data_IF_425097069375
#
_entry.id   IF_425097069375
#
_cell.length_a   1.000
_cell.length_b   1.000
_cell.length_c   1.000
_cell.angle_alpha   90.00
_cell.angle_beta   90.00
_cell.angle_gamma   90.00
#
_symmetry.space_group_name_H-M   'P 1'
#
loop_
_entity.id
_entity.type
_entity.pdbx_description
1 polymer ?
#
# COMPACT_ATOMS: atom_id res chain seq x y z
N UNK A 1 -0.38 3.60 0.08
CA UNK A 1 0.47 3.90 1.55
C UNK A 1 0.98 2.85 1.61
N UNK A 2 2.42 2.83 2.09
CA UNK A 2 3.65 1.74 2.74
C UNK A 2 3.26 1.48 3.84
N UNK A 3 3.16 0.79 4.30
CA UNK A 3 3.31 -0.05 5.39
C UNK A 3 4.79 -0.52 5.56
N UNK A 4 5.11 0.56 7.37
CA UNK A 4 6.94 -0.69 7.06
C UNK A 4 6.59 -2.00 8.07
N UNK A 5 7.43 -2.34 7.90
CA UNK A 5 8.08 -3.46 8.62
C UNK A 5 6.94 -3.96 9.71
N UNK A 6 7.23 -2.85 10.76
CA UNK A 6 6.01 -2.78 12.24
C UNK A 6 4.75 -2.65 11.75
N UNK A 7 4.14 -2.23 11.31
CA UNK A 7 3.00 -1.88 10.59
C UNK A 7 2.47 -3.24 9.99
N UNK A 8 3.53 -3.60 8.85
CA UNK A 8 2.85 -5.39 8.65
C UNK A 8 3.08 -6.47 9.40
N UNK A 9 3.79 -6.48 10.27
CA UNK A 9 4.00 -7.06 11.54
C UNK A 9 2.59 -7.31 12.28
N UNK A 10 1.80 -6.06 12.65
CA UNK A 10 0.75 -6.05 13.31
C UNK A 10 -0.35 -6.18 12.48
N UNK A 11 -0.39 -5.83 11.00
CA UNK A 11 -1.35 -6.41 10.14
C UNK A 11 -1.41 -7.87 10.62
N UNK A 12 0.14 -8.52 9.93
CA UNK A 12 -0.21 -9.71 10.06
C UNK A 12 -0.85 -10.91 11.48
N UNK A 13 -0.40 -10.29 12.17
CA UNK A 13 -0.51 -10.65 13.65
C UNK A 13 -2.26 -10.47 13.76
N UNK A 14 -2.87 -9.18 13.79
CA UNK A 14 -4.14 -8.90 13.41
C UNK A 14 -4.94 -10.26 12.72
N UNK A 15 -4.28 -10.51 11.55
CA UNK A 15 -5.39 -11.01 10.77
C UNK A 15 -5.55 -12.19 10.56
N UNK A 16 -4.50 -13.15 11.38
CA UNK A 16 -4.15 -14.14 12.03
C UNK A 16 -5.16 -14.30 12.60
N UNK A 17 -5.70 -13.42 14.01
CA UNK A 17 -6.45 -13.67 14.75
C UNK A 17 -7.56 -13.74 14.48
N UNK A 18 -8.26 -13.57 13.05
CA UNK A 18 -9.73 -13.66 12.73
C UNK A 18 -10.13 -14.78 12.40
N UNK A 19 -11.03 -15.67 12.82
CA UNK A 19 -11.71 -16.64 12.68
C UNK A 19 -12.32 -17.03 10.89
N UNK A 20 -13.10 -15.53 10.70
CA UNK A 20 -13.25 -15.83 9.19
C UNK A 20 -12.56 -16.04 8.38
N UNK A 21 -12.10 -16.99 7.06
CA UNK A 21 -11.29 -16.90 6.47
C UNK A 21 -11.69 -15.89 5.07
N UNK A 22 -13.20 -15.75 5.37
CA UNK A 22 -13.57 -14.99 3.35
C UNK A 22 -13.13 -13.49 3.85
N UNK A 23 -12.63 -12.48 5.51
CA UNK A 23 -12.96 -11.59 5.91
C UNK A 23 -11.60 -11.39 5.97
N UNK A 24 -10.28 -12.11 6.04
CA UNK A 24 -8.79 -12.34 6.08
C UNK A 24 -8.62 -12.23 4.33
N UNK A 25 -9.05 -12.46 4.06
CA UNK A 25 -9.13 -12.68 2.46
C UNK A 25 -9.55 -11.25 1.58
N UNK A 26 -9.93 -10.77 1.65
CA UNK A 26 -11.13 -9.42 1.81
C UNK A 26 -9.57 -8.32 2.17
N UNK A 27 -9.21 -8.67 3.35
CA UNK A 27 -8.44 -7.75 4.13
C UNK A 27 -7.19 -7.36 3.14
N UNK A 28 -6.60 -9.62 3.13
CA UNK A 28 -5.46 -9.43 2.38
C UNK A 28 -5.58 -8.56 1.55
N UNK A 29 -6.41 -8.95 0.18
CA UNK A 29 -6.62 -8.53 -1.20
C UNK A 29 -6.38 -6.43 -0.80
N UNK A 30 -7.20 -6.20 -0.02
CA UNK A 30 -7.27 -4.45 -0.05
C UNK A 30 -6.08 -3.98 0.48
N UNK A 31 -5.06 -4.70 1.23
CA UNK A 31 -3.44 -4.95 1.75
C UNK A 31 -2.79 -4.92 0.48
N UNK A 32 -2.81 -5.56 -0.53
CA UNK A 32 -2.07 -6.31 -1.49
C UNK A 32 -2.54 -4.78 -2.97
N UNK A 33 -4.14 -4.41 -3.03
CA UNK A 33 -4.36 -3.98 -4.00
C UNK A 33 -3.92 -2.14 -3.51
N UNK A 34 -3.73 -2.04 -2.18
CA UNK A 34 -3.49 -0.47 -1.82
C UNK A 34 -1.63 -0.33 -1.71
N UNK A 35 -1.24 -1.36 -2.24
CA UNK A 35 0.74 -1.63 -2.93
C UNK A 35 0.66 -1.06 -3.96
N UNK A 36 -0.11 -1.07 -4.67
CA UNK A 36 -0.13 -0.45 -6.02
C UNK A 36 -0.69 1.03 -6.42
N UNK A 37 -0.49 1.80 -5.41
CA UNK A 37 -0.95 3.41 -5.44
C UNK A 37 1.35 3.73 -5.14
N UNK A 38 1.73 3.33 -5.93
CA UNK A 38 3.24 3.80 -5.99
C UNK A 38 3.81 3.45 -6.95
N UNK A 39 4.12 4.41 -7.45
CA UNK A 39 4.79 4.25 -9.19
C UNK A 39 3.71 4.65 -10.49
N UNK A 40 2.28 4.48 -10.39
CA UNK A 40 1.40 5.15 -11.44
C UNK A 40 1.08 6.67 -11.31
N UNK A 41 2.09 7.59 -12.30
CA UNK A 41 1.38 9.18 -12.45
C UNK A 41 0.36 9.53 -10.81
N UNK A 42 1.26 9.89 -9.88
CA UNK A 42 1.11 10.66 -9.23
C UNK A 42 0.88 12.24 -10.12
N UNK A 43 0.23 12.86 -10.06
CA UNK A 43 -0.34 13.89 -10.98
C UNK A 43 -0.24 15.41 -10.04
N UNK A 44 0.16 15.15 -9.01
CA UNK A 44 1.26 15.81 -8.11
C UNK A 44 2.88 15.52 -7.92
N UNK A 45 3.05 14.76 -8.64
CA UNK A 45 4.85 14.51 -8.63
C UNK A 45 5.30 16.06 -9.09
N UNK A 46 5.65 17.00 -8.63
CA UNK A 46 6.08 18.26 -8.50
C UNK A 46 7.19 18.36 -9.77
N UNK A 47 8.02 16.94 -9.50
CA UNK A 47 9.01 16.94 -10.24
C UNK A 47 9.22 15.88 -11.72
N UNK A 48 7.78 16.14 -12.01
CA UNK A 48 8.00 15.31 -13.27
C UNK A 48 6.95 16.21 -14.40
N UNK A 49 7.55 17.60 -14.43
CA UNK A 49 7.77 18.35 -16.27
C UNK A 49 8.42 19.97 -15.63
N UNK A 50 9.11 20.20 -16.56
CA UNK A 50 10.04 21.62 -16.57
C UNK A 50 11.12 21.40 -16.90
N UNK A 51 12.14 21.22 -17.70
CA UNK A 51 13.51 21.32 -17.59
C UNK A 51 13.76 22.58 -18.47
N UNK A 52 15.47 22.68 -18.41
CA UNK A 52 15.99 23.95 -18.64
C UNK A 52 17.06 23.98 -18.19
N UNK A 53 18.77 24.05 -18.96
CA UNK A 53 19.33 24.17 -18.18
C UNK A 53 19.80 25.45 -17.78
N UNK A 54 21.14 25.49 -16.78
CA UNK A 54 21.43 26.60 -15.36
C UNK A 54 21.89 25.81 -15.08
#
# INVERSE_FOLDING_TARGET
>A
MDFNARQMMIFEANLNAIEDENLKKELSEIVAKDYQFSQGDDPLDINANGGGGG
#
